data_IF_909970531019
#
_entry.id   IF_909970531019
#
_cell.length_a   1.000
_cell.length_b   1.000
_cell.length_c   1.000
_cell.angle_alpha   90.00
_cell.angle_beta   90.00
_cell.angle_gamma   90.00
#
_symmetry.space_group_name_H-M   'P 1'
#
loop_
_entity.id
_entity.type
_entity.pdbx_description
1 polymer ?
#
# COMPACT_ATOMS: atom_id res chain seq x y z
N UNK A 1 -28.93 4.15 -44.98
CA UNK A 1 -29.69 5.63 -44.13
C UNK A 1 -30.04 4.24 -42.92
N UNK A 2 -29.65 3.54 -42.37
CA UNK A 2 -30.46 2.76 -41.19
C UNK A 2 -29.19 1.75 -40.23
N UNK A 3 -28.30 2.58 -39.88
CA UNK A 3 -27.29 1.83 -39.66
C UNK A 3 -26.95 2.58 -38.01
N UNK A 4 -26.92 3.50 -38.25
CA UNK A 4 -27.05 4.18 -36.54
C UNK A 4 -27.10 4.01 -35.34
N UNK A 5 -28.37 4.11 -35.68
CA UNK A 5 -29.37 3.10 -34.84
C UNK A 5 -29.50 1.54 -33.98
N UNK A 6 -28.56 1.00 -34.91
CA UNK A 6 -28.57 -0.27 -34.94
C UNK A 6 -26.74 -0.72 -34.26
N UNK A 7 -25.92 0.27 -34.29
CA UNK A 7 -24.70 0.16 -33.83
C UNK A 7 -24.47 0.59 -32.33
N UNK A 8 -25.51 2.08 -32.10
CA UNK A 8 -25.95 2.51 -30.52
C UNK A 8 -26.62 1.20 -29.77
N UNK A 9 -27.59 0.50 -30.26
CA UNK A 9 -28.34 -0.21 -29.74
C UNK A 9 -27.26 -1.60 -29.25
N UNK A 10 -27.09 -2.07 -30.32
CA UNK A 10 -25.92 -3.57 -30.00
C UNK A 10 -24.58 -3.00 -29.08
N UNK A 11 -24.52 -1.72 -29.21
CA UNK A 11 -23.22 -1.48 -27.85
C UNK A 11 -24.27 -1.73 -26.84
N UNK A 12 -25.00 -1.21 -26.33
CA UNK A 12 -25.90 -0.91 -25.53
C UNK A 12 -26.37 -2.22 -24.73
N UNK A 13 -26.94 -3.01 -25.55
CA UNK A 13 -27.29 -4.44 -25.54
C UNK A 13 -25.99 -5.57 -24.85
N UNK A 14 -25.21 -5.21 -25.20
CA UNK A 14 -23.86 -6.08 -25.25
C UNK A 14 -23.56 -6.73 -26.22
N UNK A 15 -24.27 -6.58 -27.23
CA UNK A 15 -23.44 -7.95 -28.47
C UNK A 15 -22.65 -7.18 -29.43
N UNK A 16 -22.12 -5.99 -29.51
CA UNK A 16 -20.75 -5.90 -29.84
C UNK A 16 -19.97 -5.14 -28.35
N UNK A 17 -18.74 -4.94 -28.40
CA UNK A 17 -18.00 -4.22 -27.64
C UNK A 17 -17.27 -2.75 -27.59
N UNK A 18 -17.73 -2.58 -29.17
CA UNK A 18 -17.36 -1.37 -29.89
C UNK A 18 -17.89 -0.89 -30.71
N UNK A 19 -18.31 -0.07 -31.25
CA UNK A 19 -19.01 0.37 -32.57
C UNK A 19 -18.18 1.36 -33.04
N UNK A 20 -17.96 1.50 -34.63
CA UNK A 20 -16.87 2.44 -35.62
C UNK A 20 -17.71 3.20 -36.14
N UNK A 21 -17.91 4.64 -36.28
CA UNK A 21 -18.57 5.12 -37.39
C UNK A 21 -17.64 5.76 -37.99
N UNK A 22 -16.91 5.59 -39.65
CA UNK A 22 -16.23 6.46 -40.20
C UNK A 22 -16.66 7.32 -41.16
N UNK A 23 -16.74 8.46 -41.14
CA UNK A 23 -17.37 9.49 -42.13
C UNK A 23 -17.32 9.14 -43.56
N UNK A 24 -17.70 9.16 -44.24
CA UNK A 24 -18.11 8.97 -45.88
C UNK A 24 -17.28 9.85 -46.26
N UNK A 25 -16.34 9.22 -47.86
CA UNK A 25 -15.79 9.90 -48.69
C UNK A 25 -14.05 9.48 -47.70
N UNK A 26 -13.93 8.50 -46.92
CA UNK A 26 -13.09 8.93 -46.04
C UNK A 26 -11.42 8.72 -47.35
N UNK A 27 -11.62 7.92 -48.17
CA UNK A 27 -10.09 7.96 -48.86
C UNK A 27 -10.13 9.13 -49.77
N UNK A 28 -11.25 9.66 -50.17
CA UNK A 28 -11.28 10.99 -50.86
C UNK A 28 -10.67 12.45 -50.22
N UNK A 29 -11.30 12.17 -48.96
CA UNK A 29 -10.90 13.26 -48.05
C UNK A 29 -9.58 13.15 -47.42
N UNK A 30 -8.66 12.12 -47.37
CA UNK A 30 -7.42 11.91 -47.02
C UNK A 30 -6.78 12.11 -47.88
N UNK A 31 -7.29 11.73 -48.88
CA UNK A 31 -6.03 12.31 -50.70
C UNK A 31 -6.44 13.72 -51.14
N UNK A 32 -7.09 14.69 -50.38
CA UNK A 32 -7.58 16.27 -50.40
C UNK A 32 -6.61 16.70 -49.25
N UNK A 33 -6.50 15.70 -48.65
CA UNK A 33 -5.51 16.42 -47.18
C UNK A 33 -6.50 16.90 -46.00
N UNK A 34 -7.72 16.35 -46.25
CA UNK A 34 -8.87 17.08 -45.28
C UNK A 34 -8.86 16.28 -44.02
N UNK A 35 -9.38 16.86 -43.09
CA UNK A 35 -9.62 16.53 -41.88
C UNK A 35 -10.53 15.14 -41.91
N UNK A 36 -10.83 14.21 -41.28
CA UNK A 36 -11.84 12.96 -41.12
C UNK A 36 -11.95 12.69 -39.80
N UNK A 37 -13.39 12.75 -39.92
CA UNK A 37 -13.85 12.22 -38.27
C UNK A 37 -14.06 10.93 -38.26
N UNK A 38 -13.58 10.13 -37.25
CA UNK A 38 -14.16 9.34 -36.85
C UNK A 38 -14.70 8.74 -35.55
N UNK A 39 -16.14 8.41 -35.39
CA UNK A 39 -16.73 8.08 -34.42
C UNK A 39 -16.58 7.09 -33.38
N UNK A 40 -16.24 7.20 -32.48
CA UNK A 40 -16.06 5.78 -31.60
C UNK A 40 -17.22 5.67 -30.24
N UNK A 41 -18.22 4.10 -30.42
CA UNK A 41 -19.89 4.04 -29.75
C UNK A 41 -18.71 3.44 -28.56
N UNK A 42 -18.89 3.33 -27.06
CA UNK A 42 -18.52 2.34 -26.38
C UNK A 42 -18.92 2.72 -25.17
N UNK A 43 -19.04 1.83 -24.09
CA UNK A 43 -20.08 2.12 -22.66
C UNK A 43 -18.99 1.29 -21.59
N UNK A 44 -18.77 2.69 -21.18
CA UNK A 44 -17.95 3.13 -20.03
C UNK A 44 -18.17 2.01 -19.00
N UNK A 45 -19.54 1.28 -18.55
CA UNK A 45 -19.85 0.53 -17.62
C UNK A 45 -18.80 -1.06 -18.21
N UNK A 46 -18.92 -1.22 -19.32
CA UNK A 46 -18.06 -2.54 -19.29
C UNK A 46 -16.58 -2.31 -19.90
N UNK A 47 -15.77 -2.74 -19.31
CA UNK A 47 -14.15 -2.92 -19.00
C UNK A 47 -13.59 -3.77 -20.20
N UNK A 48 -14.57 -4.51 -21.10
CA UNK A 48 -13.89 -5.14 -22.36
C UNK A 48 -14.33 -3.80 -23.46
N UNK A 49 -14.96 -3.32 -23.41
CA UNK A 49 -15.68 -2.25 -24.25
C UNK A 49 -14.27 -1.09 -24.50
N UNK A 50 -14.22 -0.43 -22.97
CA UNK A 50 -13.10 0.07 -22.49
C UNK A 50 -11.69 -0.21 -23.10
N UNK A 51 -11.07 -1.41 -22.81
CA UNK A 51 -9.96 -1.96 -23.45
C UNK A 51 -9.98 -1.91 -24.81
N UNK A 52 -11.40 -2.63 -25.14
CA UNK A 52 -11.26 -2.69 -26.98
C UNK A 52 -11.13 -1.28 -27.58
N UNK A 53 -12.02 -0.01 -26.83
CA UNK A 53 -11.69 1.30 -26.76
C UNK A 53 -10.11 1.96 -27.28
N UNK A 54 -9.57 1.43 -26.15
CA UNK A 54 -7.81 1.52 -26.02
C UNK A 54 -6.78 1.36 -27.32
N UNK A 55 -7.44 0.27 -27.13
CA UNK A 55 -6.69 -0.44 -28.76
C UNK A 55 -6.49 -0.12 -29.61
N UNK A 56 -7.93 0.63 -30.08
CA UNK A 56 -8.43 1.52 -31.46
C UNK A 56 -8.10 2.85 -31.54
N UNK A 57 -7.76 3.50 -30.29
CA UNK A 57 -7.78 4.74 -30.34
C UNK A 57 -5.97 4.92 -30.47
N UNK A 58 -5.11 3.84 -29.79
CA UNK A 58 -3.67 3.29 -30.53
C UNK A 58 -3.43 3.21 -31.59
N UNK A 59 -4.20 2.29 -32.66
CA UNK A 59 -4.34 2.42 -33.79
C UNK A 59 -4.28 3.30 -34.55
N UNK A 60 -5.76 3.95 -34.27
CA UNK A 60 -6.22 5.24 -34.95
C UNK A 60 -5.03 6.25 -35.17
N UNK A 61 -3.87 6.74 -33.88
CA UNK A 61 -3.12 7.87 -33.50
C UNK A 61 -2.08 7.18 -34.20
N UNK A 62 -1.70 6.32 -34.64
CA UNK A 62 -0.47 5.90 -35.36
C UNK A 62 -0.64 5.62 -36.79
N UNK A 63 -2.01 5.77 -37.38
CA UNK A 63 -2.56 5.75 -38.61
C UNK A 63 -2.23 7.66 -39.18
N UNK A 64 -3.19 8.06 -38.12
CA UNK A 64 -3.18 9.35 -37.98
C UNK A 64 -1.74 10.02 -38.34
N UNK A 65 -0.65 9.76 -37.56
CA UNK A 65 0.90 9.71 -37.60
C UNK A 65 1.55 9.60 -38.65
N UNK A 66 1.17 9.00 -39.90
CA UNK A 66 1.17 8.20 -40.83
C UNK A 66 1.12 9.31 -41.54
N UNK A 67 -0.39 9.34 -42.04
CA UNK A 67 -1.14 10.19 -42.70
C UNK A 67 -0.93 11.74 -42.73
N UNK A 68 -0.13 11.94 -41.73
CA UNK A 68 0.18 13.35 -41.22
C UNK A 68 1.91 13.28 -41.90
N UNK A 69 2.56 12.29 -41.47
CA UNK A 69 4.20 12.42 -42.35
C UNK A 69 4.19 11.95 -44.00
N UNK A 70 3.26 11.37 -44.79
CA UNK A 70 2.69 11.45 -46.14
C UNK A 70 2.23 12.57 -46.44
N UNK A 71 1.12 13.23 -46.00
CA UNK A 71 0.84 14.59 -45.95
C UNK A 71 2.19 15.99 -46.20
N UNK A 72 3.03 15.87 -45.07
CA UNK A 72 3.86 16.85 -44.87
C UNK A 72 5.49 16.27 -46.26
N UNK A 73 5.54 15.36 -46.52
CA UNK A 73 6.30 14.86 -47.31
C UNK A 73 5.49 15.25 -48.93
N UNK A 74 4.52 15.20 -48.96
CA UNK A 74 3.96 16.01 -50.52
C UNK A 74 4.25 17.58 -50.52
N UNK A 75 4.30 17.84 -49.21
CA UNK A 75 4.37 19.66 -49.58
C UNK A 75 5.61 20.06 -49.07
N UNK A 76 6.90 19.29 -49.03
CA UNK A 76 8.20 19.26 -49.50
C UNK A 76 8.56 19.97 -47.51
N UNK A 77 7.94 19.42 -46.69
CA UNK A 77 8.00 20.05 -45.33
C UNK A 77 8.35 18.84 -44.40
N UNK A 78 9.63 19.13 -43.82
CA UNK A 78 10.50 18.48 -43.45
C UNK A 78 9.77 18.15 -42.09
N UNK A 79 9.58 17.06 -41.53
CA UNK A 79 8.85 16.93 -40.04
C UNK A 79 9.72 17.08 -38.97
N UNK A 80 10.49 17.11 -38.93
CA UNK A 80 11.50 18.09 -37.98
C UNK A 80 11.57 19.67 -37.90
N UNK A 81 11.20 20.31 -39.38
CA UNK A 81 10.61 21.66 -39.11
C UNK A 81 9.89 21.94 -38.12
N UNK A 82 8.70 20.48 -37.76
CA UNK A 82 7.20 20.87 -36.76
C UNK A 82 7.91 20.53 -35.05
N UNK A 83 8.74 19.83 -35.05
CA UNK A 83 9.21 20.27 -33.64
C UNK A 83 10.83 20.43 -33.67
N UNK A 84 11.06 21.67 -33.07
CA UNK A 84 12.21 22.51 -32.88
C UNK A 84 12.92 22.12 -31.75
N UNK A 85 12.11 21.73 -30.59
CA UNK A 85 12.71 20.90 -29.78
C UNK A 85 12.72 19.32 -29.52
N UNK A 86 14.11 19.49 -29.37
CA UNK A 86 14.40 17.54 -28.87
C UNK A 86 14.75 17.25 -27.58
N UNK A 87 13.47 17.07 -26.88
CA UNK A 87 13.71 16.50 -25.18
C UNK A 87 14.26 15.49 -25.11
N UNK A 88 15.69 15.06 -24.78
CA UNK A 88 16.27 13.94 -24.46
C UNK A 88 16.03 13.83 -22.84
N UNK A 89 14.73 12.90 -22.67
CA UNK A 89 15.07 12.47 -20.68
C UNK A 89 15.80 11.01 -20.92
N UNK A 90 17.27 11.43 -19.97
CA UNK A 90 18.00 10.58 -19.07
C UNK A 90 17.84 9.69 -17.73
N UNK A 91 16.85 8.60 -18.16
CA UNK A 91 16.82 7.87 -16.78
C UNK A 91 18.27 7.90 -15.58
N UNK A 92 18.45 8.29 -14.96
CA UNK A 92 20.06 8.23 -14.17
C UNK A 92 19.32 7.43 -13.09
N UNK A 93 18.25 7.03 -12.80
CA UNK A 93 17.91 5.59 -11.84
C UNK A 93 18.29 4.44 -12.53
N UNK A 94 18.61 3.16 -11.44
CA UNK A 94 18.55 2.05 -12.31
C UNK A 94 17.43 1.47 -11.91
N UNK A 95 17.18 -0.13 -12.84
CA UNK A 95 16.07 -0.16 -12.37
C UNK A 95 15.75 -0.77 -11.40
N UNK A 96 16.74 -1.27 -10.41
CA UNK A 96 16.92 -1.71 -8.95
C UNK A 96 16.20 -0.37 -8.10
N UNK A 97 16.62 0.61 -8.09
CA UNK A 97 16.62 1.91 -7.68
C UNK A 97 14.61 2.13 -7.54
N UNK A 98 14.54 1.83 -8.54
CA UNK A 98 12.50 2.01 -9.27
C UNK A 98 11.97 1.20 -8.42
N UNK A 99 12.29 -0.46 -8.58
CA UNK A 99 11.90 -1.44 -7.61
C UNK A 99 11.93 -1.41 -6.08
N UNK A 100 13.20 -0.82 -5.95
CA UNK A 100 13.53 -0.12 -4.23
C UNK A 100 12.05 0.65 -3.93
N UNK A 101 12.41 1.77 -4.75
CA UNK A 101 11.16 2.80 -4.13
C UNK A 101 9.93 2.07 -3.69
N UNK A 102 8.85 0.94 -4.75
CA UNK A 102 7.76 0.65 -4.90
C UNK A 102 8.15 -0.32 -3.73
N UNK A 103 9.18 -0.98 -3.17
CA UNK A 103 9.24 -2.09 -1.81
C UNK A 103 9.60 -1.04 -0.67
N UNK A 104 10.19 0.33 -0.57
CA UNK A 104 10.50 0.88 0.34
C UNK A 104 8.79 1.33 1.03
N UNK A 105 8.17 1.03 0.42
CA UNK A 105 6.14 1.46 0.84
C UNK A 105 5.79 -0.11 1.42
N UNK A 106 6.16 -0.62 0.10
CA UNK A 106 4.70 -1.75 0.58
C UNK A 106 5.69 -2.90 1.72
N UNK A 107 6.90 -3.18 2.25
CA UNK A 107 7.37 -4.39 3.33
C UNK A 107 7.07 -3.37 4.26
N UNK A 108 7.74 -2.12 4.77
CA UNK A 108 7.03 -1.70 6.10
C UNK A 108 5.44 -1.25 6.46
N UNK A 109 4.94 -0.90 4.80
CA UNK A 109 3.22 -1.13 5.10
C UNK A 109 2.57 -2.79 5.89
N UNK A 110 2.96 -3.66 5.06
CA UNK A 110 2.75 -5.12 5.23
C UNK A 110 3.31 -5.69 6.72
N UNK A 111 4.56 -5.32 7.19
CA UNK A 111 4.32 -5.49 8.26
C UNK A 111 4.18 -4.39 9.91
N UNK A 112 3.99 -3.55 8.98
CA UNK A 112 2.96 -2.58 10.04
C UNK A 112 1.26 -3.39 10.41
N UNK A 113 0.59 -3.42 9.63
CA UNK A 113 -0.51 -4.14 9.61
C UNK A 113 -0.32 -5.65 10.05
N UNK A 114 0.54 -6.56 10.02
CA UNK A 114 1.07 -7.44 10.69
C UNK A 114 1.06 -7.28 12.12
N UNK A 115 1.85 -6.89 12.16
CA UNK A 115 1.47 -6.27 13.71
C UNK A 115 0.62 -5.88 14.67
N UNK A 116 0.21 -4.59 13.41
CA UNK A 116 -1.31 -4.03 14.05
C UNK A 116 -2.58 -5.12 14.18
N UNK A 117 -2.72 -5.82 13.23
CA UNK A 117 -4.05 -6.81 13.31
C UNK A 117 -3.45 -8.21 13.65
N UNK A 118 -2.02 -9.09 13.95
CA UNK A 118 -2.17 -10.00 14.34
C UNK A 118 -2.36 -10.24 16.08
N UNK A 119 -2.30 -9.02 16.67
CA UNK A 119 -2.12 -9.30 18.34
C UNK A 119 -4.03 -8.60 18.42
N UNK A 120 -4.77 -8.34 17.62
CA UNK A 120 -6.19 -8.28 17.90
C UNK A 120 -6.76 -9.27 18.21
N UNK A 121 -6.92 -10.10 17.84
CA UNK A 121 -7.95 -11.72 18.54
C UNK A 121 -7.35 -11.56 19.60
N UNK A 122 -6.10 -11.60 20.49
CA UNK A 122 -5.91 -12.23 21.25
C UNK A 122 -6.29 -11.01 22.43
N UNK A 123 -5.67 -9.58 22.01
CA UNK A 123 -6.14 -8.18 22.96
C UNK A 123 -8.13 -8.40 23.24
N UNK A 124 -8.84 -8.69 22.22
CA UNK A 124 -10.02 -9.07 22.23
C UNK A 124 -10.75 -10.22 23.04
N UNK A 125 -10.11 -11.14 23.30
CA UNK A 125 -10.55 -12.57 23.96
C UNK A 125 -10.03 -12.45 25.51
N UNK A 126 -8.41 -11.78 25.28
CA UNK A 126 -8.42 -11.78 26.68
C UNK A 126 -8.68 -10.74 27.86
N UNK A 127 -8.89 -9.34 27.21
CA UNK A 127 -9.84 -8.62 27.98
C UNK A 127 -11.59 -8.37 27.84
N UNK A 128 -11.89 -7.98 26.76
CA UNK A 128 -13.40 -8.06 26.37
C UNK A 128 -14.23 -9.80 26.66
N UNK A 129 -13.28 -10.52 26.24
CA UNK A 129 -13.82 -12.06 25.76
C UNK A 129 -14.19 -12.24 27.81
N UNK A 130 -12.71 -12.21 28.36
CA UNK A 130 -13.05 -12.66 29.69
C UNK A 130 -13.79 -11.67 30.47
N UNK A 131 -14.03 -10.58 30.27
CA UNK A 131 -14.98 -9.86 31.13
C UNK A 131 -16.30 -10.22 30.43
N UNK A 132 -16.68 -10.42 29.05
CA UNK A 132 -17.97 -10.73 28.62
C UNK A 132 -18.46 -12.05 29.40
N UNK A 133 -17.50 -12.63 29.43
CA UNK A 133 -17.73 -14.32 30.06
C UNK A 133 -17.83 -14.10 31.94
N UNK A 134 -17.43 -13.13 32.08
CA UNK A 134 -17.28 -12.73 34.20
C UNK A 134 -16.01 -13.51 34.50
N UNK A 135 -15.58 -13.59 34.11
CA UNK A 135 -13.79 -14.36 34.81
C UNK A 135 -12.95 -13.71 34.71
N UNK A 136 -12.88 -12.33 34.33
CA UNK A 136 -12.63 -11.34 34.42
C UNK A 136 -12.73 -10.82 35.76
N UNK A 137 -13.38 -10.85 35.91
CA UNK A 137 -14.00 -10.28 37.84
C UNK A 137 -13.16 -11.60 38.70
N UNK A 138 -13.23 -12.54 38.54
CA UNK A 138 -12.74 -13.57 39.13
C UNK A 138 -11.68 -14.09 39.35
N UNK A 139 -10.42 -13.35 38.57
CA UNK A 139 -9.14 -13.26 38.15
C UNK A 139 -8.97 -12.28 38.43
N UNK A 140 -9.18 -11.20 39.21
CA UNK A 140 -8.40 -9.90 39.81
C UNK A 140 -9.40 -10.09 41.21
N UNK A 141 -9.64 -11.30 41.70
CA UNK A 141 -10.23 -11.43 43.20
C UNK A 141 -9.09 -12.41 43.88
N UNK A 142 -8.36 -13.12 42.81
CA UNK A 142 -6.55 -13.83 43.34
C UNK A 142 -5.66 -12.92 43.67
N UNK A 143 -5.20 -13.81 44.36
CA UNK A 143 -3.87 -12.89 44.96
C UNK A 143 -2.82 -12.15 44.29
N UNK A 144 -2.86 -12.61 42.84
CA UNK A 144 -2.17 -12.10 41.93
C UNK A 144 -2.52 -10.58 41.31
N UNK A 145 -1.53 -9.83 41.38
CA UNK A 145 -1.45 -8.39 41.21
C UNK A 145 -1.61 -7.97 39.97
N UNK A 146 -2.93 -7.26 39.72
CA UNK A 146 -3.51 -6.67 38.37
C UNK A 146 -2.61 -6.74 37.57
N UNK A 147 -1.16 -5.49 38.40
CA UNK A 147 -0.71 -5.21 37.78
C UNK A 147 0.56 -7.03 36.61
N UNK A 148 0.71 -7.72 37.38
CA UNK A 148 0.92 -8.91 36.72
C UNK A 148 -0.07 -9.85 35.81
N UNK A 149 -1.22 -9.55 35.75
CA UNK A 149 -2.11 -10.52 34.82
C UNK A 149 -1.87 -9.20 33.48
N UNK A 150 -2.16 -7.76 33.66
CA UNK A 150 -2.16 -7.27 32.48
C UNK A 150 -0.60 -7.16 31.90
N UNK A 151 0.58 -7.39 32.42
CA UNK A 151 1.99 -7.88 31.75
C UNK A 151 1.68 -9.05 31.25
N UNK A 152 1.41 -10.28 31.71
CA UNK A 152 1.16 -11.11 31.20
C UNK A 152 0.11 -11.43 30.08
N UNK A 153 -0.86 -10.63 29.79
CA UNK A 153 -1.30 -10.55 28.68
C UNK A 153 -1.28 -9.51 27.76
N UNK A 154 -0.40 -8.43 28.16
CA UNK A 154 0.80 -7.82 27.03
C UNK A 154 1.84 -8.42 26.43
N UNK A 155 2.24 -9.82 27.14
CA UNK A 155 2.82 -10.22 26.60
C UNK A 155 2.72 -11.15 25.27
N UNK A 156 1.59 -11.68 25.81
CA UNK A 156 0.99 -12.89 25.05
C UNK A 156 0.27 -11.94 23.48
N UNK A 157 -0.17 -10.21 23.89
CA UNK A 157 -0.46 -9.71 22.49
C UNK A 157 0.55 -9.50 21.63
N UNK A 158 1.93 -9.04 21.93
CA UNK A 158 2.57 -8.29 21.61
C UNK A 158 3.24 -9.79 20.67
N UNK A 159 3.40 -10.38 21.37
CA UNK A 159 4.22 -12.17 20.93
C UNK A 159 3.35 -12.34 19.58
N UNK A 160 1.97 -12.50 19.72
CA UNK A 160 0.82 -12.50 18.86
C UNK A 160 1.49 -11.83 17.30
N UNK A 161 1.58 -10.34 17.78
CA UNK A 161 1.78 -8.83 16.74
C UNK A 161 3.05 -9.68 16.39
N UNK A 162 4.13 -9.77 17.05
CA UNK A 162 5.18 -10.18 16.20
C UNK A 162 5.34 -11.04 15.51
N UNK A 163 4.90 -12.53 15.52
CA UNK A 163 5.00 -13.58 15.13
C UNK A 163 4.00 -13.32 13.65
N UNK A 164 2.72 -12.69 13.98
CA UNK A 164 2.03 -12.22 12.50
C UNK A 164 3.09 -11.66 11.69
N UNK A 165 3.92 -10.58 12.14
CA UNK A 165 4.80 -9.85 11.32
C UNK A 165 6.06 -10.82 10.92
N UNK A 166 6.77 -11.80 11.70
CA UNK A 166 7.70 -12.36 11.33
C UNK A 166 6.72 -13.32 10.12
N UNK A 167 5.83 -14.33 10.59
CA UNK A 167 5.50 -14.94 9.39
C UNK A 167 4.96 -14.13 7.72
N UNK A 168 4.66 -12.95 8.10
CA UNK A 168 4.44 -11.89 6.85
C UNK A 168 5.93 -11.48 6.18
N UNK A 169 6.64 -11.10 7.05
CA UNK A 169 7.94 -11.02 6.06
C UNK A 169 8.80 -12.22 5.52
N UNK A 170 8.12 -13.67 6.36
CA UNK A 170 8.93 -14.64 5.36
C UNK A 170 8.41 -14.95 4.53
N UNK A 171 6.72 -14.96 4.35
CA UNK A 171 5.24 -15.41 3.42
C UNK A 171 6.30 -14.11 1.88
N UNK A 172 6.62 -12.89 2.56
CA UNK A 172 6.93 -12.04 1.54
C UNK A 172 8.04 -12.07 0.79
N UNK A 173 9.37 -12.73 1.56
CA UNK A 173 10.54 -13.18 1.12
C UNK A 173 10.39 -14.38 0.63
N UNK A 174 9.45 -14.99 0.60
CA UNK A 174 9.33 -16.84 0.32
C UNK A 174 8.78 -16.41 -1.47
N UNK A 175 7.73 -15.15 -1.72
CA UNK A 175 6.92 -15.10 -2.54
C UNK A 175 8.11 -14.41 -3.61
N UNK A 176 8.21 -13.48 -3.12
CA UNK A 176 9.76 -12.80 -4.34
C UNK A 176 10.79 -13.77 -4.82
N UNK A 177 11.39 -14.91 -4.12
CA UNK A 177 11.65 -15.95 -4.59
C UNK A 177 10.90 -16.62 -5.25
N UNK A 178 9.91 -16.57 -5.60
CA UNK A 178 9.33 -17.93 -6.75
C UNK A 178 9.44 -16.89 -8.00
N UNK A 179 9.52 -18.11 -9.13
CA UNK A 179 9.00 -17.68 -9.91
C UNK A 179 7.72 -16.74 -10.94
N UNK A 180 6.85 -17.11 -9.87
CA UNK A 180 5.43 -16.52 -10.32
C UNK A 180 5.67 -14.85 -9.75
N UNK A 181 6.57 -14.29 -9.48
CA UNK A 181 6.64 -12.66 -9.07
C UNK A 181 7.44 -12.34 -9.98
N UNK A 182 8.78 -13.05 -10.12
CA UNK A 182 9.74 -12.47 -11.81
C UNK A 182 8.25 -12.68 -12.89
N UNK A 183 7.47 -13.13 -12.83
CA UNK A 183 7.03 -13.39 -14.53
C UNK A 183 5.29 -12.46 -14.04
N UNK A 184 4.92 -11.44 -12.86
CA UNK A 184 4.23 -10.60 -12.58
C UNK A 184 5.23 -9.07 -12.90
N UNK A 185 6.31 -9.12 -12.86
CA UNK A 185 7.28 -7.90 -12.95
C UNK A 185 7.82 -7.87 -14.56
N UNK A 186 7.60 -9.01 -15.09
CA UNK A 186 8.21 -8.92 -16.88
C UNK A 186 6.69 -8.88 -17.59
N UNK A 187 5.73 -9.22 -17.44
CA UNK A 187 4.57 -9.16 -18.29
C UNK A 187 3.33 -8.42 -17.77
N UNK A 188 3.07 -7.35 -17.03
CA UNK A 188 2.00 -6.29 -16.64
C UNK A 188 2.79 -4.90 -17.75
N UNK A 189 1.52 -3.88 -17.69
CA UNK A 189 2.18 -3.29 -18.30
C UNK A 189 2.71 -1.31 -17.44
N UNK A 190 3.13 -2.09 -16.50
CA UNK A 190 4.29 -1.24 -15.28
C UNK A 190 5.31 -1.65 -15.69
N UNK A 191 6.22 -0.65 -16.83
CA UNK A 191 6.98 -1.49 -17.82
C UNK A 191 8.78 -1.53 -16.72
N UNK A 192 9.34 -2.49 -17.20
CA UNK A 192 11.06 -2.61 -17.35
C UNK A 192 11.52 -2.48 -15.51
N UNK A 193 10.84 -3.25 -14.79
CA UNK A 193 11.26 -3.20 -13.50
C UNK A 193 11.63 -4.29 -13.04
N UNK A 194 12.36 -5.15 -14.17
CA UNK A 194 12.26 -6.56 -14.69
C UNK A 194 13.77 -7.00 -14.04
N UNK A 195 14.89 -6.14 -13.52
CA UNK A 195 16.16 -6.77 -13.06
C UNK A 195 16.09 -7.57 -11.93
N UNK A 196 17.46 -8.29 -11.80
CA UNK A 196 17.43 -8.90 -10.50
C UNK A 196 17.21 -8.55 -9.39
N UNK A 197 16.52 -8.46 -8.29
CA UNK A 197 16.01 -7.69 -6.98
C UNK A 197 17.28 -8.15 -6.41
N UNK A 198 18.00 -7.27 -5.99
CA UNK A 198 19.35 -7.42 -4.94
C UNK A 198 18.90 -6.85 -3.57
N UNK A 199 18.62 -8.03 -2.98
CA UNK A 199 18.29 -7.45 -1.08
C UNK A 199 19.15 -7.64 -0.70
N UNK A 200 20.05 -6.97 -0.81
CA UNK A 200 21.35 -6.90 -0.30
C UNK A 200 21.42 -6.13 1.21
N UNK A 201 19.94 -5.72 1.45
CA UNK A 201 19.60 -4.84 2.57
C UNK A 201 19.08 -5.56 3.78
N UNK A 202 18.75 -7.61 4.00
CA UNK A 202 18.97 -8.07 4.47
C UNK A 202 20.18 -8.38 5.04
N UNK A 203 21.03 -7.75 5.38
CA UNK A 203 22.02 -7.72 5.97
C UNK A 203 21.75 -8.38 7.54
N UNK A 204 22.87 -9.12 8.24
CA UNK A 204 22.39 -9.90 9.60
C UNK A 204 22.53 -8.39 10.52
N UNK A 205 23.04 -7.00 10.21
CA UNK A 205 22.80 -6.40 11.14
C UNK A 205 21.54 -5.82 11.19
N UNK A 206 20.99 -5.46 9.76
CA UNK A 206 19.93 -5.15 9.63
C UNK A 206 18.57 -5.48 10.25
N UNK A 207 18.83 -6.49 9.51
CA UNK A 207 17.30 -8.44 10.18
C UNK A 207 17.18 -7.52 11.92
N UNK A 208 18.54 -7.44 12.75
CA UNK A 208 18.59 -7.00 14.20
C UNK A 208 17.82 -6.07 13.89
N UNK A 209 18.20 -5.07 13.72
CA UNK A 209 17.63 -3.47 13.78
C UNK A 209 15.86 -3.89 13.61
N UNK A 210 15.82 -4.28 12.39
CA UNK A 210 14.28 -4.88 12.32
C UNK A 210 13.80 -5.31 12.93
N UNK A 211 14.00 -6.36 13.87
CA UNK A 211 13.14 -7.29 14.58
C UNK A 211 12.95 -6.21 15.86
N UNK A 212 14.30 -6.22 16.26
CA UNK A 212 14.05 -5.28 17.30
C UNK A 212 12.82 -3.99 17.75
N UNK A 213 12.98 -3.26 16.23
CA UNK A 213 11.97 -2.22 15.89
C UNK A 213 10.41 -2.83 16.13
N UNK A 214 10.20 -4.37 15.35
CA UNK A 214 9.16 -4.72 15.46
C UNK A 214 8.70 -5.19 16.77
N UNK A 215 9.66 -5.96 17.46
CA UNK A 215 9.08 -6.29 18.90
C UNK A 215 8.56 -4.86 19.67
N UNK A 216 9.51 -3.56 19.82
CA UNK A 216 9.09 -2.35 20.04
C UNK A 216 7.87 -1.59 19.93
N UNK A 217 7.72 -2.23 18.57
CA UNK A 217 5.92 -1.63 17.74
C UNK A 217 4.87 -2.36 18.32
N UNK A 218 5.21 -3.98 18.01
CA UNK A 218 4.32 -4.91 18.93
C UNK A 218 4.26 -4.51 20.55
N UNK A 219 4.71 -4.52 21.26
CA UNK A 219 4.65 -3.61 22.30
C UNK A 219 3.85 -2.35 22.84
N UNK A 220 3.98 -1.92 21.77
CA UNK A 220 3.22 -0.40 21.59
C UNK A 220 2.19 -0.78 21.11
N UNK A 221 1.62 -1.54 20.49
CA UNK A 221 0.50 -1.63 19.65
C UNK A 221 -0.85 -3.18 20.54
N UNK A 222 0.35 -3.66 21.40
CA UNK A 222 -1.09 -4.23 22.17
C UNK A 222 -0.96 -3.52 23.69
N UNK A 223 0.13 -2.32 24.10
CA UNK A 223 -0.71 -1.54 24.80
C UNK A 223 -1.83 -1.00 24.05
N UNK A 224 -1.99 -0.20 23.14
CA UNK A 224 -2.95 0.33 22.39
C UNK A 224 -4.17 -0.90 22.00
N UNK A 225 -4.02 -1.69 22.25
CA UNK A 225 -5.17 -2.76 21.83
C UNK A 225 -5.70 -2.89 23.16
N UNK A 226 -4.76 -3.40 24.01
CA UNK A 226 -5.68 -3.74 25.23
C UNK A 226 -6.16 -2.45 25.98
N UNK A 227 -5.63 -1.48 25.97
CA UNK A 227 -6.33 0.06 26.61
C UNK A 227 -7.95 0.20 25.83
N UNK A 228 -8.06 -0.19 24.40
CA UNK A 228 -9.24 -0.22 23.65
C UNK A 228 -10.10 -1.80 23.71
N UNK A 229 -9.87 -2.38 24.61
CA UNK A 229 -10.12 -3.79 24.97
C UNK A 229 -10.59 -3.72 25.99
N UNK A 230 -10.21 -3.30 27.32
CA UNK A 230 -10.83 -3.07 28.02
C UNK A 230 -12.08 -2.24 28.37
N UNK A 231 -12.11 -0.74 27.72
CA UNK A 231 -12.91 0.14 27.72
C UNK A 231 -14.48 -0.87 27.06
N UNK A 232 -13.98 -1.43 26.09
CA UNK A 232 -14.86 -1.92 25.81
C UNK A 232 -15.94 -3.03 26.47
N UNK A 233 -17.83 -3.25 26.55
CA UNK A 233 -18.11 -4.15 27.79
C UNK A 233 -18.50 -5.57 27.31
N UNK A 234 -18.29 -5.56 25.84
CA UNK A 234 -18.04 -7.01 25.12
C UNK A 234 -17.53 -7.79 24.18
N UNK A 235 -16.87 -8.27 23.64
CA UNK A 235 -16.47 -8.93 22.36
C UNK A 235 -16.26 -8.52 20.96
N UNK A 236 -17.84 -8.14 20.58
CA UNK A 236 -18.39 -7.32 19.51
C UNK A 236 -17.84 -5.80 19.10
N UNK A 237 -17.64 -5.05 20.64
CA UNK A 237 -17.59 -3.71 21.06
C UNK A 237 -16.03 -3.52 20.70
N UNK A 238 -15.34 -4.41 21.40
CA UNK A 238 -14.11 -4.54 21.28
C UNK A 238 -13.55 -4.31 19.87
N UNK A 239 -13.99 -5.33 19.02
CA UNK A 239 -13.57 -5.76 17.39
C UNK A 239 -14.10 -4.35 17.09
N UNK A 240 -14.72 -3.56 17.32
CA UNK A 240 -15.62 -2.48 16.91
C UNK A 240 -14.41 -1.85 16.84
N UNK A 241 -14.03 -0.96 18.33
CA UNK A 241 -12.58 -0.45 18.45
C UNK A 241 -11.27 -0.36 17.95
N UNK A 242 -11.57 -1.79 17.05
CA UNK A 242 -10.36 -2.05 16.73
C UNK A 242 -10.22 -1.58 15.39
N UNK A 243 -10.90 -1.61 14.41
CA UNK A 243 -11.27 -0.67 13.03
C UNK A 243 -10.85 0.43 12.84
N UNK A 244 -11.03 1.19 13.87
CA UNK A 244 -10.15 2.56 13.76
C UNK A 244 -8.75 2.26 14.17
N UNK A 245 -8.29 1.78 14.68
CA UNK A 245 -6.91 1.51 15.10
C UNK A 245 -5.90 1.19 13.67
N UNK A 246 -6.26 0.29 13.08
CA UNK A 246 -5.86 0.42 11.66
C UNK A 246 -5.97 1.51 10.49
N UNK A 247 -6.99 1.78 10.40
CA UNK A 247 -7.13 2.95 9.77
C UNK A 247 -5.91 4.62 10.09
N UNK A 248 -6.24 4.47 11.53
CA UNK A 248 -4.94 5.79 12.05
C UNK A 248 -2.95 5.11 11.43
N UNK A 249 -3.09 3.97 12.11
CA UNK A 249 -2.36 3.22 11.52
C UNK A 249 -1.79 3.33 9.91
N UNK A 250 -2.35 3.51 8.93
CA UNK A 250 -2.44 3.80 7.44
C UNK A 250 -1.86 5.11 7.15
N UNK A 251 -2.40 5.91 7.51
CA UNK A 251 -2.48 7.67 7.00
C UNK A 251 -1.37 7.88 7.65
N UNK A 252 -0.41 7.32 7.77
CA UNK A 252 1.40 7.81 8.16
C UNK A 252 2.11 7.12 7.09
N UNK A 253 1.49 6.13 6.69
CA UNK A 253 2.26 5.03 5.69
C UNK A 253 2.19 5.89 4.18
N UNK A 254 0.61 6.47 3.73
CA UNK A 254 0.32 6.80 3.11
C UNK A 254 0.82 8.63 3.22
N UNK A 255 1.17 9.27 3.82
CA UNK A 255 2.05 10.91 3.73
C UNK A 255 3.22 10.36 3.61
N UNK A 256 4.02 9.03 4.28
CA UNK A 256 5.43 8.75 3.40
C UNK A 256 5.28 8.22 1.72
N UNK A 257 4.35 8.41 1.49
CA UNK A 257 4.51 7.27 -0.09
C UNK A 257 4.89 8.30 -0.66
N UNK A 258 5.01 9.54 -0.69
CA UNK A 258 5.59 11.02 -2.28
C UNK A 258 6.92 11.16 -1.71
N UNK A 259 7.49 11.32 -0.30
CA UNK A 259 8.50 11.65 0.00
C UNK A 259 9.80 10.64 -0.43
N UNK A 260 10.80 11.62 -1.22
CA UNK A 260 11.95 10.05 -1.18
C UNK A 260 12.78 9.82 0.27
N UNK A 261 13.95 8.61 -0.33
CA UNK A 261 14.35 8.18 1.11
C UNK A 261 15.61 9.51 1.83
N UNK A 262 15.72 10.15 0.61
CA UNK A 262 16.99 11.14 0.73
C UNK A 262 16.26 12.68 1.52
N UNK A 263 14.66 12.65 1.52
CA UNK A 263 14.06 13.91 1.69
C UNK A 263 13.37 13.50 2.97
N UNK A 264 13.63 12.89 3.95
CA UNK A 264 13.78 12.25 5.51
C UNK A 264 14.11 13.59 6.11
N UNK A 265 13.77 14.29 6.82
CA UNK A 265 13.78 15.17 7.83
C UNK A 265 13.68 13.98 9.03
N UNK A 266 14.16 14.79 10.43
CA UNK A 266 14.86 14.37 11.64
C UNK A 266 13.12 14.23 12.50
N UNK A 267 12.14 15.12 12.29
CA UNK A 267 10.93 14.71 12.59
C UNK A 267 10.22 13.63 11.82
N UNK A 268 10.33 12.91 10.65
CA UNK A 268 10.20 11.87 10.53
C UNK A 268 10.45 10.67 11.67
N UNK A 269 11.44 10.43 12.01
CA UNK A 269 11.81 9.65 12.70
C UNK A 269 11.52 9.91 14.09
N UNK A 270 10.82 10.63 14.62
CA UNK A 270 9.94 10.96 16.02
C UNK A 270 8.67 10.77 16.34
N UNK A 271 7.85 11.06 14.66
CA UNK A 271 6.65 10.65 15.16
C UNK A 271 6.48 9.24 15.15
N UNK A 272 5.28 8.40 15.71
CA UNK A 272 5.16 6.91 15.72
C UNK A 272 4.88 6.65 14.51
N UNK A 273 5.12 5.37 14.25
CA UNK A 273 4.50 4.93 12.65
C UNK A 273 5.47 5.39 12.06
N UNK A 274 5.52 6.73 11.58
CA UNK A 274 6.16 7.44 10.68
C UNK A 274 7.68 6.89 11.04
N UNK A 275 8.17 7.16 12.06
CA UNK A 275 9.71 6.68 12.35
C UNK A 275 9.70 4.99 11.84
N UNK A 276 9.24 3.83 11.95
CA UNK A 276 9.61 2.65 11.31
C UNK A 276 9.13 2.75 10.01
N UNK A 277 8.49 3.63 9.51
CA UNK A 277 7.98 3.38 7.89
C UNK A 277 9.43 4.24 7.28
N UNK A 278 9.58 4.99 7.99
CA UNK A 278 11.18 6.10 7.10
C UNK A 278 12.29 5.32 7.40
N UNK A 279 12.80 4.82 8.68
CA UNK A 279 14.11 3.95 8.63
C UNK A 279 13.90 2.78 7.94
N UNK A 280 12.91 2.05 7.67
CA UNK A 280 12.76 1.27 7.03
C UNK A 280 12.89 1.18 5.59
N UNK A 281 12.57 2.48 4.74
CA UNK A 281 12.59 3.19 3.74
C UNK A 281 14.30 3.07 3.22
N UNK A 282 15.24 3.67 4.57
CA UNK A 282 16.56 4.26 4.33
C UNK A 282 17.13 2.69 4.54
N UNK A 283 16.66 1.97 5.06
CA UNK A 283 17.42 0.24 5.05
C UNK A 283 17.52 0.16 3.95
N UNK A 284 16.33 -0.01 3.37
CA UNK A 284 15.85 -0.54 1.60
C UNK A 284 16.64 0.04 0.69
N UNK A 285 16.95 1.68 0.87
CA UNK A 285 17.95 2.09 0.18
C UNK A 285 19.22 2.02 0.50
N UNK A 286 19.68 1.21 1.43
CA UNK A 286 21.10 0.79 1.74
C UNK A 286 21.68 2.21 2.93
N UNK A 287 20.80 3.14 3.20
CA UNK A 287 21.04 4.14 3.70
C UNK A 287 21.29 3.54 5.80
N UNK A 288 22.70 3.51 6.29
CA UNK A 288 22.97 3.38 7.22
C UNK A 288 23.26 3.93 8.29
N UNK A 289 22.15 4.87 9.14
CA UNK A 289 22.35 5.51 9.95
C UNK A 289 21.90 5.88 11.37
N UNK A 290 23.15 5.48 11.98
CA UNK A 290 22.75 4.79 13.33
C UNK A 290 21.79 6.23 14.36
N UNK A 291 22.52 7.67 14.13
CA UNK A 291 21.45 8.52 14.64
C UNK A 291 20.12 8.36 14.27
N UNK A 292 19.71 7.96 13.41
CA UNK A 292 18.23 8.30 12.85
C UNK A 292 17.90 6.78 13.42
N UNK A 293 18.54 5.53 13.36
CA UNK A 293 17.72 4.65 13.95
C UNK A 293 18.01 4.68 15.61
N UNK A 294 18.56 4.91 16.10
CA UNK A 294 19.04 5.65 17.27
C UNK A 294 17.56 7.12 18.36
N UNK A 295 17.11 7.11 17.25
CA UNK A 295 15.82 8.42 17.17
C UNK A 295 14.44 7.48 17.06
N UNK A 296 14.68 6.67 16.33
CA UNK A 296 13.21 6.20 16.13
C UNK A 296 13.05 4.58 17.48
N UNK A 297 14.37 4.00 18.01
CA UNK A 297 14.32 3.45 18.94
C UNK A 297 13.54 3.82 20.26
N UNK A 298 14.65 5.25 20.50
CA UNK A 298 14.34 5.78 21.55
C UNK A 298 12.73 6.60 21.32
N UNK A 299 12.63 6.96 20.34
CA UNK A 299 10.87 7.81 20.44
C UNK A 299 10.11 6.56 20.03
N UNK A 300 10.35 5.32 19.85
CA UNK A 300 9.51 4.51 20.02
C UNK A 300 9.46 3.85 21.32
N UNK A 301 10.21 3.77 22.35
CA UNK A 301 10.29 3.61 23.58
C UNK A 301 9.41 4.21 24.05
N UNK A 302 9.20 5.76 24.22
CA UNK A 302 8.57 6.85 25.01
C UNK A 302 6.93 6.44 24.53
N UNK A 303 6.57 6.24 23.13
CA UNK A 303 5.26 5.70 22.83
C UNK A 303 4.91 4.54 23.51
N UNK A 304 6.13 3.28 23.63
CA UNK A 304 5.35 2.14 24.52
C UNK A 304 5.13 2.21 25.82
N UNK A 305 5.80 3.64 26.49
CA UNK A 305 5.64 3.73 27.94
C UNK A 305 4.53 4.54 27.81
N UNK A 306 4.32 5.07 26.66
CA UNK A 306 2.75 5.97 27.15
C UNK A 306 1.43 5.13 26.85
N UNK A 307 1.28 4.17 25.71
CA UNK A 307 0.63 2.96 26.00
C UNK A 307 0.11 2.06 26.66
N UNK A 308 1.83 1.52 27.38
CA UNK A 308 1.40 0.55 28.47
C UNK A 308 0.90 1.41 29.57
N UNK A 309 1.44 2.58 29.71
CA UNK A 309 0.78 3.39 30.60
C UNK A 309 -0.33 3.68 30.67
N UNK A 310 -1.07 3.98 29.03
CA UNK A 310 -2.51 4.37 29.51
C UNK A 310 -3.39 2.73 29.56
N UNK A 311 -3.00 1.55 29.34
CA UNK A 311 -3.47 0.29 29.30
C UNK A 311 -3.37 -0.23 30.56
N UNK A 312 -2.40 -0.06 31.64
CA UNK A 312 -2.19 0.27 32.77
C UNK A 312 -3.35 0.97 33.34
N UNK A 313 -3.17 2.33 33.11
CA UNK A 313 -4.46 3.16 33.84
C UNK A 313 -6.20 2.65 33.76
N UNK A 314 -6.13 2.20 32.95
CA UNK A 314 -7.39 1.97 32.35
C UNK A 314 -7.86 0.30 33.18
N UNK A 315 -7.10 -0.53 33.09
CA UNK A 315 -7.04 -1.92 33.59
C UNK A 315 -7.06 -1.59 34.94
N UNK A 316 -6.83 -0.61 35.91
CA UNK A 316 -6.96 -0.97 36.84
C UNK A 316 -8.18 0.19 37.59
N UNK A 317 -8.93 0.98 36.67
CA UNK A 317 -9.93 1.43 36.84
C UNK A 317 -11.07 0.63 37.09
N UNK A 318 -11.56 0.49 38.34
CA UNK A 318 -13.48 -0.35 38.06
C UNK A 318 -14.18 -0.04 37.22
N UNK A 319 -14.72 0.95 37.39
CA UNK A 319 -15.50 1.49 36.14
C UNK A 319 -15.68 1.03 34.84
N UNK A 320 -14.22 0.46 34.50
CA UNK A 320 -13.86 0.03 33.06
C UNK A 320 -13.91 -1.54 32.87
N UNK A 321 -13.95 -1.71 34.35
CA UNK A 321 -13.48 -3.55 34.47
C UNK A 321 -14.91 -4.51 34.59
N UNK A 322 -15.38 -3.19 35.47
CA UNK A 322 -16.47 -4.10 35.90
C UNK A 322 -17.78 -3.72 35.36
N UNK A 323 -18.83 -4.80 34.82
CA UNK A 323 -20.33 -4.54 34.51
C UNK A 323 -21.10 -3.48 35.76
N UNK A 324 -21.20 -2.45 35.60
CA UNK A 324 -22.81 -2.21 35.95
C UNK A 324 -24.05 -2.41 35.01
#
# INVERSE_FOLDING_TARGET
KSGITGIEKAVKDGNVRLGVRVEPAFQEKVEKMQPVTITLFFDPSDNRSLISMGVLQNQLNMLNQQLLGERLGKLGIQQQSLTPIEIKEINLSTDEQMAGSFMSLIIPLLLLMAVATGGMPAAIDLVAGEKERGTLEALLTTPASSKAVLVAKLIVVSTMGCLSAIASLGAFAFTMKTDAFQKFTTTGEGGNAGGPLNFDFFTGQNIFYILLIMILLGIMFAGVQLALSTVAKGFKEASTYMSPLVIVAMIPAYLLMQTGAKELEIYHFIVPIVNVIAIFKEFIYGIFNLGHIGMVIGSTIVYVGIAVGIATYLFRKESFVFKH
#
